data_IF_688190999822
#
_entry.id   IF_688190999822
#
_cell.length_a   1.000
_cell.length_b   1.000
_cell.length_c   1.000
_cell.angle_alpha   90.00
_cell.angle_beta   90.00
_cell.angle_gamma   90.00
#
_symmetry.space_group_name_H-M   'P 1'
#
loop_
_entity.id
_entity.type
_entity.pdbx_description
1 polymer ?
#
# COMPACT_ATOMS: atom_id res chain seq x y z
N UNK A 1 -12.55 28.47 17.89
CA UNK A 1 -11.96 27.61 17.15
C UNK A 1 -12.43 26.87 16.13
N UNK A 2 -11.00 26.64 15.61
CA UNK A 2 -11.26 25.99 14.23
C UNK A 2 -10.65 24.71 14.24
N UNK A 3 -11.42 23.36 14.59
CA UNK A 3 -11.54 22.39 14.65
C UNK A 3 -10.07 21.81 13.39
N UNK A 4 -9.19 21.79 13.79
CA UNK A 4 -8.37 21.87 12.85
C UNK A 4 -8.60 20.16 12.00
N UNK A 5 -9.03 20.00 10.81
CA UNK A 5 -9.44 19.03 10.11
C UNK A 5 -8.32 18.17 10.41
N UNK A 6 -8.41 17.03 11.09
CA UNK A 6 -7.50 15.85 11.47
C UNK A 6 -6.94 15.20 10.11
N UNK A 7 -5.98 14.95 9.57
CA UNK A 7 -5.77 14.27 8.14
C UNK A 7 -4.75 13.09 8.88
N UNK A 8 -5.56 12.21 8.12
CA UNK A 8 -5.20 10.78 8.46
C UNK A 8 -4.45 9.97 6.75
N UNK A 9 -3.06 9.35 7.10
CA UNK A 9 -2.69 8.74 5.53
C UNK A 9 -2.48 7.08 6.41
N UNK A 10 -3.00 6.11 5.71
CA UNK A 10 -2.83 4.48 5.68
C UNK A 10 -1.84 4.14 4.59
N UNK A 11 -0.67 4.11 5.01
CA UNK A 11 0.50 3.59 4.38
C UNK A 11 0.43 1.40 4.51
N UNK A 12 0.37 1.24 3.35
CA UNK A 12 0.49 -0.80 3.41
C UNK A 12 1.89 -0.86 2.22
N UNK A 13 2.56 -0.15 2.01
CA UNK A 13 3.97 -0.58 1.44
C UNK A 13 5.15 0.28 1.68
N UNK A 14 5.73 0.52 0.99
CA UNK A 14 7.16 0.96 1.28
C UNK A 14 7.87 2.15 2.13
N UNK A 15 6.50 2.38 2.54
CA UNK A 15 6.36 3.73 3.69
C UNK A 15 6.10 3.04 4.60
N UNK A 16 5.56 1.70 5.78
CA UNK A 16 5.86 1.09 6.18
C UNK A 16 7.10 1.06 6.77
N UNK A 17 6.67 0.75 8.44
CA UNK A 17 8.02 0.12 9.04
C UNK A 17 8.05 -0.83 8.43
N UNK A 18 9.81 -1.29 8.71
CA UNK A 18 10.63 -1.66 7.64
C UNK A 18 10.68 -1.88 5.96
N UNK A 19 9.51 -1.37 5.10
CA UNK A 19 9.63 -0.63 4.11
C UNK A 19 10.92 0.25 3.60
N UNK A 20 11.17 -0.16 2.35
CA UNK A 20 12.38 0.75 1.68
C UNK A 20 12.75 2.41 2.10
N UNK A 21 11.09 3.00 2.04
CA UNK A 21 10.92 4.35 2.10
C UNK A 21 10.23 4.86 3.46
N UNK A 22 10.62 3.82 4.58
CA UNK A 22 10.10 4.44 5.93
C UNK A 22 10.85 5.91 6.20
N UNK A 23 11.97 6.12 5.94
CA UNK A 23 13.08 7.03 6.68
C UNK A 23 11.94 8.66 6.12
N UNK A 24 10.52 8.71 5.64
CA UNK A 24 10.35 9.43 4.79
C UNK A 24 9.23 9.85 6.17
N UNK A 25 8.83 9.67 7.00
CA UNK A 25 7.94 9.65 7.47
C UNK A 25 8.81 9.27 9.79
N UNK A 26 9.53 8.16 9.58
CA UNK A 26 10.45 7.83 10.90
C UNK A 26 10.72 9.03 11.56
N UNK A 27 11.28 10.23 11.59
CA UNK A 27 11.81 11.19 11.99
C UNK A 27 10.82 12.71 11.18
N UNK A 28 9.57 12.55 11.41
CA UNK A 28 8.83 13.89 10.08
C UNK A 28 7.45 14.22 11.93
N UNK A 29 8.15 15.36 12.43
CA UNK A 29 7.55 15.86 13.48
C UNK A 29 6.53 16.10 13.25
N UNK A 30 5.85 16.34 12.48
CA UNK A 30 4.03 16.54 12.24
C UNK A 30 3.53 15.21 11.66
N UNK A 31 3.64 13.79 12.11
CA UNK A 31 3.68 12.55 11.35
C UNK A 31 3.22 11.88 12.34
N UNK A 32 2.49 11.57 13.33
CA UNK A 32 2.00 10.63 14.51
C UNK A 32 1.55 9.20 13.99
N UNK A 33 2.66 8.03 14.66
CA UNK A 33 1.79 6.61 14.53
C UNK A 33 0.02 6.76 15.40
N UNK A 34 -0.82 5.75 14.87
CA UNK A 34 -1.79 6.17 15.62
C UNK A 34 -1.72 3.84 15.98
N UNK A 35 -1.19 3.57 14.81
CA UNK A 35 -1.31 2.16 14.89
C UNK A 35 -1.40 1.48 13.65
N UNK A 36 -1.52 -0.19 13.72
CA UNK A 36 -2.22 -0.80 12.30
C UNK A 36 -3.42 -0.72 12.50
N UNK A 37 -3.95 -0.81 11.39
CA UNK A 37 -5.20 -0.82 10.47
C UNK A 37 -5.55 -1.89 9.10
N UNK A 38 -6.70 -1.72 8.75
CA UNK A 38 -7.41 -2.81 8.08
C UNK A 38 -8.55 -2.29 7.37
N UNK A 39 -8.41 -1.93 5.83
CA UNK A 39 -9.35 -1.63 4.96
C UNK A 39 -10.70 -2.44 5.11
N UNK A 40 -11.77 -1.20 5.16
CA UNK A 40 -13.37 -1.53 5.47
C UNK A 40 -13.05 -2.59 4.06
N UNK A 41 -12.93 -1.65 2.78
CA UNK A 41 -13.27 -2.36 1.60
C UNK A 41 -12.19 -3.05 0.86
N UNK A 42 -12.39 -4.18 0.28
CA UNK A 42 -11.28 -4.98 -0.41
C UNK A 42 -10.84 -3.95 -1.79
N UNK A 43 -9.64 -4.50 -1.80
CA UNK A 43 -9.05 -3.59 -2.99
C UNK A 43 -8.18 -5.38 -3.77
N UNK A 44 -7.54 -5.32 -4.82
CA UNK A 44 -6.86 -5.95 -5.46
C UNK A 44 -5.69 -5.31 -4.80
N UNK A 45 -4.62 -6.54 -4.35
CA UNK A 45 -3.43 -6.66 -4.34
C UNK A 45 -2.48 -7.10 -4.88
N UNK A 46 -1.19 -6.97 -5.46
CA UNK A 46 -0.23 -6.76 -6.25
C UNK A 46 1.39 -6.73 -5.75
N UNK A 47 2.05 -7.73 -5.46
CA UNK A 47 3.71 -7.63 -5.33
C UNK A 47 4.31 -7.59 -6.77
N UNK A 48 5.79 -6.87 -6.54
CA UNK A 48 6.10 -7.26 -7.90
C UNK A 48 7.46 -8.13 -7.03
N UNK A 49 7.93 -9.15 -8.32
CA UNK A 49 9.01 -9.76 -7.65
C UNK A 49 10.01 -9.46 -7.32
N UNK A 50 10.22 -8.42 -8.03
CA UNK A 50 11.52 -7.81 -7.19
C UNK A 50 11.76 -7.06 -6.09
N UNK A 51 10.33 -7.06 -5.60
CA UNK A 51 9.96 -6.70 -4.05
C UNK A 51 10.56 -5.02 -3.59
N UNK A 52 9.90 -4.78 -4.54
CA UNK A 52 9.95 -3.35 -4.86
C UNK A 52 9.40 -2.70 -4.81
N UNK A 53 8.22 -2.56 -4.85
CA UNK A 53 6.80 -1.70 -4.38
C UNK A 53 5.55 -3.51 -3.94
N UNK A 54 4.47 -3.06 -3.47
CA UNK A 54 3.55 -3.28 -3.62
C UNK A 54 2.38 -2.31 -4.37
N UNK A 55 1.50 -2.38 -5.05
CA UNK A 55 0.03 -2.02 -5.31
C UNK A 55 -1.42 -2.38 -4.96
N UNK A 56 -1.94 -1.22 -4.62
CA UNK A 56 -3.44 -1.77 -4.26
C UNK A 56 -3.98 -0.87 -5.35
N UNK A 57 -4.81 -1.47 -5.82
CA UNK A 57 -6.25 -0.89 -6.73
C UNK A 57 -7.52 -1.43 -6.34
N UNK A 58 -8.57 -0.47 -7.46
CA UNK A 58 -9.93 -1.02 -7.22
C UNK A 58 -9.60 -1.66 -8.26
N UNK A 59 -9.42 -2.16 -9.31
CA UNK A 59 -9.43 -2.94 -10.83
C UNK A 59 -9.49 -4.13 -9.94
N UNK A 60 -10.26 -4.73 -10.74
CA UNK A 60 -10.36 -6.53 -10.91
C UNK A 60 -9.37 -6.97 -11.79
N UNK A 61 -8.61 -7.89 -11.51
CA UNK A 61 -7.85 -9.35 -12.31
C UNK A 61 -8.79 -10.13 -11.99
N UNK A 62 -8.49 -10.98 -13.61
CA UNK A 62 -8.63 -12.43 -13.65
C UNK A 62 -8.70 -13.25 -12.63
N UNK A 63 -8.80 -14.10 -11.74
CA UNK A 63 -8.68 -14.90 -10.65
C UNK A 63 -7.35 -14.37 -9.68
N UNK A 64 -7.81 -12.69 -9.14
CA UNK A 64 -7.39 -12.39 -8.29
C UNK A 64 -8.74 -11.87 -7.47
N UNK A 65 -8.58 -12.64 -6.49
CA UNK A 65 -9.71 -11.62 -5.16
C UNK A 65 -9.23 -10.67 -4.52
N UNK A 66 -9.91 -9.67 -4.41
CA UNK A 66 -9.59 -8.62 -3.61
C UNK A 66 -9.45 -8.92 -2.27
N UNK A 67 -9.14 -8.24 -1.26
CA UNK A 67 -8.66 -8.29 -0.02
C UNK A 67 -8.37 -7.27 0.86
N UNK A 68 -9.26 -7.31 2.50
CA UNK A 68 -8.80 -5.84 3.06
C UNK A 68 -7.32 -5.72 3.27
N UNK A 69 -6.61 -5.07 2.91
CA UNK A 69 -5.21 -4.52 3.33
C UNK A 69 -5.20 -4.22 4.52
N UNK A 70 -3.90 -4.75 5.06
CA UNK A 70 -3.34 -4.84 6.46
C UNK A 70 -2.41 -3.36 6.32
N UNK A 71 -2.07 -2.61 7.04
CA UNK A 71 -0.99 -1.24 7.08
C UNK A 71 -1.04 -0.71 8.20
N UNK A 72 -0.03 0.68 8.28
CA UNK A 72 -0.17 1.74 9.04
C UNK A 72 -0.68 2.96 9.45
N UNK A 73 -1.38 3.13 10.43
CA UNK A 73 -2.39 4.65 10.24
C UNK A 73 -1.48 5.36 10.81
N UNK A 74 -1.31 6.74 10.11
CA UNK A 74 -0.61 7.96 10.74
C UNK A 74 -1.66 9.00 10.87
N UNK A 75 -1.12 9.75 11.89
CA UNK A 75 -1.98 11.44 11.93
C UNK A 75 -1.08 12.05 11.04
N UNK A 76 -1.31 13.52 10.13
CA UNK A 76 -0.70 14.08 9.84
C UNK A 76 -1.16 15.20 9.96
N UNK A 77 -0.37 16.03 10.39
CA UNK A 77 -0.38 17.49 11.56
C UNK A 77 -0.02 18.71 10.08
N UNK A 78 0.56 17.92 9.02
CA UNK A 78 1.01 19.13 8.33
C UNK A 78 1.06 19.00 6.34
N UNK A 79 -0.03 19.62 5.82
CA UNK A 79 -0.66 19.82 4.45
C UNK A 79 0.97 19.69 3.73
N UNK A 80 1.69 20.32 3.92
CA UNK A 80 3.24 19.81 2.83
C UNK A 80 3.81 18.44 3.00
N UNK A 81 3.12 18.04 3.66
CA UNK A 81 3.56 16.30 4.11
C UNK A 81 2.99 15.44 3.23
N UNK A 82 1.86 15.64 3.18
CA UNK A 82 0.63 15.32 2.78
C UNK A 82 0.95 15.57 0.81
N UNK A 83 1.54 17.19 0.22
CA UNK A 83 2.15 17.28 -1.26
C UNK A 83 3.56 16.57 -1.40
N UNK A 84 4.48 16.34 -0.06
CA UNK A 84 5.46 15.50 -0.48
C UNK A 84 5.44 13.65 -0.93
N UNK A 85 4.48 13.32 -0.17
CA UNK A 85 3.37 12.18 -0.54
C UNK A 85 3.02 12.23 -2.05
N UNK A 86 2.51 12.98 -2.31
CA UNK A 86 2.02 13.02 -3.57
C UNK A 86 3.09 13.18 -5.19
N UNK A 87 4.13 13.47 -4.31
CA UNK A 87 5.15 13.75 -5.35
C UNK A 87 6.54 12.44 -4.97
N UNK A 88 6.45 11.97 -4.22
CA UNK A 88 7.17 10.26 -3.91
C UNK A 88 6.15 9.10 -4.96
N UNK A 89 5.01 9.20 -4.97
CA UNK A 89 3.73 8.11 -5.23
C UNK A 89 3.17 8.86 -6.19
N UNK A 90 4.36 9.44 -6.99
CA UNK A 90 3.72 10.03 -8.41
C UNK A 90 2.75 8.91 -9.53
N UNK A 91 2.90 7.57 -9.40
CA UNK A 91 2.33 6.59 -10.45
C UNK A 91 0.54 6.40 -9.56
N UNK A 92 0.49 6.60 -8.30
CA UNK A 92 -0.45 6.65 -7.84
C UNK A 92 -1.47 8.07 -7.17
N UNK A 93 -2.84 7.59 -7.09
CA UNK A 93 -4.04 8.61 -6.72
C UNK A 93 -3.94 8.41 -5.55
N UNK A 94 -3.89 9.57 -4.49
CA UNK A 94 -4.26 9.79 -3.23
C UNK A 94 -5.95 9.53 -3.04
N UNK A 95 -6.60 8.86 -2.84
CA UNK A 95 -8.11 8.83 -2.63
C UNK A 95 -8.48 8.65 -0.93
N UNK A 96 -9.62 8.82 -0.73
CA UNK A 96 -10.43 8.47 1.08
C UNK A 96 -10.63 7.35 1.03
N UNK A 97 -10.08 6.89 2.20
CA UNK A 97 -10.78 5.22 2.54
C UNK A 97 -11.43 5.26 3.69
N UNK A 98 -12.11 4.02 4.38
CA UNK A 98 -12.36 3.76 5.32
C UNK A 98 -11.31 2.52 6.16
N UNK A 99 -10.46 2.62 7.48
CA UNK A 99 -10.07 1.95 7.91
C UNK A 99 -10.52 1.93 9.30
N UNK A 100 -10.30 0.85 9.52
CA UNK A 100 -10.81 0.09 10.84
C UNK A 100 -9.44 -0.12 11.99
N UNK A 101 -8.92 0.93 13.22
CA UNK A 101 -7.72 0.26 14.05
C UNK A 101 -8.13 0.77 15.43
N UNK A 102 -7.68 -0.17 16.27
CA UNK A 102 -7.99 -0.32 17.57
C UNK A 102 -9.77 -0.26 18.10
N UNK A 103 -10.75 -1.19 16.97
CA UNK A 103 -11.84 -0.98 17.09
C UNK A 103 -12.23 0.29 16.53
N UNK A 104 -11.60 1.46 16.54
CA UNK A 104 -12.35 3.00 15.56
C UNK A 104 -11.70 3.12 14.29
N UNK A 105 -12.75 3.48 13.63
CA UNK A 105 -12.84 3.72 12.12
C UNK A 105 -12.63 5.07 12.08
N UNK A 106 -11.67 5.58 10.71
CA UNK A 106 -11.17 6.50 10.57
C UNK A 106 -11.26 6.16 9.04
N UNK A 107 -11.58 7.76 8.61
CA UNK A 107 -11.38 8.25 6.98
C UNK A 107 -10.47 8.68 6.95
N UNK A 108 -9.25 8.13 6.17
CA UNK A 108 -8.29 8.44 5.63
C UNK A 108 -7.79 8.17 4.41
N UNK A 109 -6.86 8.80 4.37
CA UNK A 109 -5.91 9.16 2.92
C UNK A 109 -5.32 7.47 2.36
N UNK A 110 -4.86 6.87 1.14
CA UNK A 110 -4.70 5.81 1.25
C UNK A 110 -4.06 6.14 -0.54
N UNK A 111 -2.95 5.47 -0.99
CA UNK A 111 -2.08 5.80 -2.45
C UNK A 111 -3.27 4.44 -3.31
N UNK A 112 -3.70 5.09 -4.15
CA UNK A 112 -4.29 3.29 -5.08
C UNK A 112 -3.41 3.58 -6.74
N UNK A 113 -3.12 2.38 -7.06
CA UNK A 113 -2.63 2.47 -8.16
C UNK A 113 -4.34 2.22 -9.23
N UNK A 114 -4.14 3.92 -10.34
CA UNK A 114 -4.71 4.02 -11.27
C UNK A 114 -3.96 4.14 -12.69
N UNK A 115 -3.27 4.16 -12.57
CA UNK A 115 -2.18 4.46 -13.75
C UNK A 115 -2.25 3.06 -14.68
N UNK A 116 -2.86 3.46 -15.67
CA UNK A 116 -3.58 2.39 -17.14
C UNK A 116 -2.24 2.05 -17.68
N UNK A 117 -1.54 2.74 -17.92
CA UNK A 117 0.13 1.67 -18.69
C UNK A 117 0.44 0.83 -17.74
N UNK A 118 0.75 0.83 -16.24
CA UNK A 118 1.51 -0.04 -15.50
C UNK A 118 -0.05 -1.14 -15.19
N UNK A 119 -1.16 -0.25 -14.85
CA UNK A 119 -2.26 -1.76 -15.28
C UNK A 119 -2.50 -2.91 -15.92
N UNK A 120 -2.06 -2.28 -17.30
CA UNK A 120 -2.26 -3.10 -18.52
C UNK A 120 -0.87 -4.13 -18.42
N UNK A 121 0.31 -3.86 -17.81
CA UNK A 121 1.55 -3.62 -17.57
C UNK A 121 1.37 -5.45 -16.48
N UNK A 122 1.36 -5.01 -15.45
CA UNK A 122 0.23 -6.00 -14.29
C UNK A 122 -0.48 -6.95 -14.96
N UNK A 123 -1.22 -6.48 -16.11
CA UNK A 123 -2.29 -7.71 -16.39
C UNK A 123 -1.31 -8.12 -17.47
N UNK A 124 -0.57 -7.99 -18.27
CA UNK A 124 0.03 -8.71 -19.11
C UNK A 124 1.57 -10.14 -18.33
N UNK A 125 1.61 -9.48 -17.37
CA UNK A 125 2.90 -9.58 -16.75
C UNK A 125 2.75 -10.53 -15.00
N UNK A 126 0.93 -10.79 -15.29
CA UNK A 126 0.78 -11.23 -13.82
C UNK A 126 0.76 -13.03 -13.44
N UNK A 127 1.49 -13.31 -12.61
CA UNK A 127 1.36 -15.32 -12.29
C UNK A 127 -0.14 -15.40 -12.21
N UNK A 128 -0.65 -16.61 -13.00
CA UNK A 128 0.29 -17.58 -13.62
C UNK A 128 0.32 -17.25 -15.28
N UNK A 129 -0.31 -16.30 -15.82
CA UNK A 129 0.02 -16.50 -16.97
C UNK A 129 0.58 -15.41 -17.65
N UNK A 130 1.40 -14.69 -16.80
CA UNK A 130 2.66 -13.95 -17.65
C UNK A 130 4.22 -14.36 -17.53
N UNK A 131 4.91 -13.28 -17.67
CA UNK A 131 6.14 -13.28 -17.59
C UNK A 131 6.94 -13.66 -15.91
N UNK A 132 5.96 -13.63 -15.14
CA UNK A 132 5.91 -13.80 -14.11
C UNK A 132 6.42 -12.42 -13.59
N UNK A 133 6.10 -11.03 -13.55
CA UNK A 133 7.06 -10.45 -12.53
C UNK A 133 5.90 -9.68 -11.30
N UNK A 134 4.53 -10.37 -11.49
CA UNK A 134 3.89 -9.62 -10.30
C UNK A 134 2.90 -11.08 -9.70
N UNK A 135 2.51 -10.92 -8.21
CA UNK A 135 1.92 -11.92 -7.52
C UNK A 135 0.87 -11.02 -6.82
N UNK A 136 -0.25 -12.40 -6.67
CA UNK A 136 -1.89 -11.82 -5.69
C UNK A 136 -0.59 -11.90 -4.30
N UNK A 137 -1.20 -10.67 -3.47
CA UNK A 137 -1.30 -10.67 -2.03
C UNK A 137 -2.55 -10.78 -1.64
N UNK A 138 -2.90 -12.02 -1.12
CA UNK A 138 -4.27 -12.83 -0.50
C UNK A 138 -4.30 -12.69 1.10
N UNK A 139 -3.11 -12.52 1.63
CA UNK A 139 -2.99 -11.98 3.25
C UNK A 139 -3.81 -10.65 3.53
N UNK A 140 -3.54 -9.68 2.23
CA UNK A 140 -3.55 -8.32 2.59
C UNK A 140 -2.26 -7.60 3.35
N UNK A 141 -1.43 -8.41 3.67
CA UNK A 141 -0.30 -7.78 4.40
C UNK A 141 1.53 -8.16 3.33
N UNK A 142 1.49 -7.57 2.68
CA UNK A 142 2.89 -6.87 1.98
C UNK A 142 4.53 -7.64 2.46
N UNK A 143 4.45 -7.28 3.52
CA UNK A 143 5.49 -7.66 4.46
C UNK A 143 5.81 -9.26 4.48
N UNK A 144 4.00 -9.63 5.00
CA UNK A 144 4.15 -11.47 4.86
C UNK A 144 4.36 -11.92 3.98
N UNK A 145 5.52 -12.01 3.23
CA UNK A 145 5.66 -12.63 1.74
C UNK A 145 5.49 -13.92 1.71
N UNK A 146 5.02 -14.66 0.83
CA UNK A 146 4.38 -15.88 1.06
C UNK A 146 5.59 -16.98 0.81
N UNK A 147 5.70 -17.72 1.43
CA UNK A 147 6.93 -18.58 1.58
C UNK A 147 7.43 -19.05 -0.02
N UNK A 148 6.04 -19.44 -0.69
CA UNK A 148 6.74 -19.57 -2.60
C UNK A 148 7.73 -19.02 -2.93
N UNK A 149 8.17 -17.50 -2.42
CA UNK A 149 9.08 -16.77 -3.54
C UNK A 149 10.62 -16.60 -2.63
N UNK A 150 10.33 -17.28 -0.73
CA UNK A 150 11.46 -17.23 -0.12
C UNK A 150 12.63 -18.52 -0.93
N UNK A 151 12.06 -19.71 -1.39
CA UNK A 151 12.45 -20.75 -2.38
C UNK A 151 13.03 -20.39 -3.66
N UNK A 152 12.73 -19.42 -4.14
CA UNK A 152 13.43 -18.64 -5.40
C UNK A 152 14.07 -17.86 -5.30
N UNK A 153 14.46 -17.53 -4.74
CA UNK A 153 15.39 -16.31 -4.47
C UNK A 153 17.21 -16.86 -3.79
N UNK A 154 16.60 -17.89 -3.21
CA UNK A 154 17.69 -19.35 -2.51
C UNK A 154 18.65 -19.70 -3.50
N UNK A 155 18.08 -19.87 -4.42
CA UNK A 155 18.36 -20.95 -5.65
C UNK A 155 19.80 -20.07 -6.70
N UNK A 156 20.43 -18.88 -5.93
CA UNK A 156 21.34 -18.24 -6.37
C UNK A 156 22.71 -17.88 -5.51
N UNK A 157 22.79 -19.12 -5.08
CA UNK A 157 24.08 -19.34 -4.01
C UNK A 157 25.13 -19.77 -4.84
#
# INVERSE_FOLDING_TARGET
MIDEIKNYIFVYGTIRKGGKNYSIIENEPNVRKIGFGITENKYTFIGAISGAYPYATEHSFHGIDKVNIIGELYEVLSQTFLEKLDKLEYNYIRKFVIVKSNDIYYKTNMYLLEDDELLDGIKKNLYPLGKKRFYPITNGDWLEKPILFQNLFVSKI
#
